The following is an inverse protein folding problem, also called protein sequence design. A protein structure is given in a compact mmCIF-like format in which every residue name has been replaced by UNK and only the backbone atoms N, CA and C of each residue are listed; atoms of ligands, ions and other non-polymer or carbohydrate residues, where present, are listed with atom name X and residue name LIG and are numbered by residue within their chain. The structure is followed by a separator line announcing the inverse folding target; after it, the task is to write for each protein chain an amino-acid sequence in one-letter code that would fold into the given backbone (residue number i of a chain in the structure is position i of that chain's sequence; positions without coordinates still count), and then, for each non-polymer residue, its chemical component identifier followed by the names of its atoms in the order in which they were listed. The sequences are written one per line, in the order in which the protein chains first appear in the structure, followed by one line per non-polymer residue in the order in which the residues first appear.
data_IF_302835098471
#
_entry.id   IF_302835098471
#
_cell.length_a   1.000
_cell.length_b   1.000
_cell.length_c   1.000
_cell.angle_alpha   90.00
_cell.angle_beta   90.00
_cell.angle_gamma   90.00
#
_symmetry.space_group_name_H-M   'P 1'
#
loop_
_entity.id
_entity.type
_entity.pdbx_description
1 polymer ?
#
# COMPACT_ATOMS: atom_id res chain seq x y z
N UNK A 1 16.14 22.28 15.69
CA UNK A 1 16.65 23.12 14.51
C UNK A 1 14.90 23.33 13.82
N UNK A 2 14.84 21.74 12.93
CA UNK A 2 13.96 21.45 12.17
C UNK A 2 12.57 21.90 12.94
N UNK A 3 12.67 20.75 14.58
CA UNK A 3 11.28 20.83 15.25
C UNK A 3 11.08 22.47 15.54
N UNK A 4 12.27 23.21 16.39
CA UNK A 4 11.70 24.84 16.53
C UNK A 4 11.63 25.84 15.27
N UNK A 5 12.32 25.01 14.29
CA UNK A 5 11.34 25.69 12.96
C UNK A 5 10.15 25.79 12.32
N UNK A 6 9.32 24.65 13.09
CA UNK A 6 8.22 24.19 13.08
C UNK A 6 7.56 23.35 11.73
N UNK A 7 9.29 22.76 11.30
CA UNK A 7 9.22 21.74 10.08
C UNK A 7 8.40 20.57 10.21
N UNK A 8 8.97 20.05 11.21
CA UNK A 8 8.63 18.91 11.81
C UNK A 8 7.82 18.57 13.34
N UNK A 9 6.66 18.10 13.89
CA UNK A 9 6.76 18.02 14.86
C UNK A 9 7.69 17.20 15.95
N UNK A 10 7.05 16.75 17.04
CA UNK A 10 8.08 15.85 18.13
C UNK A 10 7.80 14.40 17.46
N UNK A 11 6.88 14.49 17.11
CA UNK A 11 6.07 12.52 17.11
C UNK A 11 7.10 12.18 15.38
N UNK A 12 6.90 13.28 14.61
CA UNK A 12 7.76 13.64 13.29
C UNK A 12 9.39 13.21 13.61
N UNK A 13 9.46 13.69 14.47
CA UNK A 13 11.08 13.99 14.36
C UNK A 13 11.53 12.90 15.63
N UNK A 14 10.58 12.03 16.06
CA UNK A 14 11.00 10.66 16.42
C UNK A 14 10.96 9.57 15.78
N UNK A 15 9.62 9.73 14.59
CA UNK A 15 9.77 8.61 13.99
C UNK A 15 11.06 8.41 12.72
N UNK A 16 11.13 9.86 12.23
CA UNK A 16 12.58 9.65 11.88
C UNK A 16 13.66 9.18 12.42
N UNK A 17 14.21 9.74 13.54
CA UNK A 17 15.02 9.39 13.99
C UNK A 17 15.43 7.93 14.32
N UNK A 18 13.95 7.18 14.73
CA UNK A 18 14.17 6.05 14.67
C UNK A 18 14.15 5.11 13.27
N UNK A 19 13.47 5.62 11.61
CA UNK A 19 13.76 5.44 10.63
C UNK A 19 15.55 5.33 10.41
N UNK A 20 16.08 6.90 10.65
CA UNK A 20 17.65 7.00 10.28
C UNK A 20 18.54 5.87 11.59
N UNK A 21 17.76 5.19 12.70
CA UNK A 21 18.64 4.92 13.31
C UNK A 21 19.00 3.42 12.77
N UNK A 22 17.92 2.50 12.45
CA UNK A 22 17.75 1.39 11.63
C UNK A 22 18.12 1.14 10.39
N UNK A 23 18.41 2.55 9.78
CA UNK A 23 19.12 2.41 8.34
C UNK A 23 20.83 2.75 8.70
N UNK A 24 21.10 3.54 9.16
CA UNK A 24 22.57 3.60 9.79
C UNK A 24 23.12 2.08 10.50
N UNK A 25 22.35 1.10 11.27
CA UNK A 25 22.72 0.03 11.74
C UNK A 25 22.83 -0.82 10.77
N UNK A 26 21.90 -0.89 9.65
CA UNK A 26 22.14 -1.45 8.40
C UNK A 26 23.41 -1.35 7.69
N UNK A 27 23.66 0.11 7.39
CA UNK A 27 24.81 0.51 6.58
C UNK A 27 26.21 0.44 7.42
N UNK A 28 25.98 0.41 9.03
CA UNK A 28 27.11 0.24 9.43
C UNK A 28 27.45 -1.26 9.47
N UNK A 29 26.71 -2.33 9.40
CA UNK A 29 26.93 -3.60 9.42
C UNK A 29 27.36 -3.51 7.86
N UNK A 30 26.83 -3.59 6.90
CA UNK A 30 27.12 -3.59 5.88
C UNK A 30 28.57 -3.44 5.39
N UNK A 31 29.03 -2.19 5.90
CA UNK A 31 30.82 -1.54 5.81
C UNK A 31 31.33 -2.31 6.70
N UNK A 32 31.10 -3.03 7.79
CA UNK A 32 32.12 -4.36 8.65
C UNK A 32 31.88 -5.16 7.92
N UNK A 33 30.63 -6.12 7.07
CA UNK A 33 30.81 -6.96 6.28
C UNK A 33 31.87 -6.88 5.08
N UNK A 34 31.41 -5.73 4.50
CA UNK A 34 32.05 -5.84 2.86
C UNK A 34 33.86 -5.12 2.64
N UNK A 35 34.49 -4.62 4.43
CA UNK A 35 35.58 -3.90 4.62
C UNK A 35 35.78 -2.98 3.85
N UNK A 36 34.69 -2.26 3.33
CA UNK A 36 34.82 -1.06 2.99
C UNK A 36 33.48 -0.03 2.76
N UNK A 37 33.88 0.92 2.94
CA UNK A 37 32.46 1.99 2.28
C UNK A 37 31.15 1.37 1.32
N UNK A 38 31.23 0.04 1.64
CA UNK A 38 30.07 0.14 0.63
C UNK A 38 28.68 0.41 0.77
N UNK A 39 28.30 1.24 -0.30
CA UNK A 39 26.54 1.80 -0.27
C UNK A 39 25.74 1.05 -0.75
N UNK A 40 25.36 -0.08 -1.29
CA UNK A 40 24.68 -0.41 -1.93
C UNK A 40 24.42 -2.19 -1.38
N UNK A 41 22.95 -2.10 -0.94
CA UNK A 41 22.49 -3.37 -0.17
C UNK A 41 22.45 -4.69 -1.28
N UNK A 42 23.38 -5.02 -1.68
CA UNK A 42 23.41 -6.42 -3.02
C UNK A 42 22.73 -7.46 -2.30
N UNK A 43 22.33 -8.22 -3.13
CA UNK A 43 21.46 -9.52 -2.42
C UNK A 43 22.51 -10.42 -1.89
N UNK A 44 23.80 -9.88 -1.92
CA UNK A 44 24.55 -11.59 -1.88
C UNK A 44 25.15 -11.14 -0.41
N UNK A 45 24.80 -9.49 0.32
CA UNK A 45 25.28 -9.35 1.48
C UNK A 45 24.15 -9.40 2.37
N UNK A 46 23.22 -9.15 1.94
CA UNK A 46 21.86 -9.50 2.52
C UNK A 46 21.70 -10.65 4.08
N UNK A 47 22.03 -11.93 3.38
CA UNK A 47 21.68 -12.92 4.35
C UNK A 47 22.59 -13.14 5.88
N UNK A 48 23.89 -12.63 5.38
CA UNK A 48 25.31 -12.82 6.10
C UNK A 48 24.68 -11.03 6.92
N UNK A 49 24.32 -10.42 6.54
CA UNK A 49 24.05 -9.09 7.33
C UNK A 49 22.61 -9.21 8.56
N UNK A 50 21.67 -9.96 7.69
CA UNK A 50 20.42 -10.37 8.34
C UNK A 50 21.33 -11.45 10.04
N UNK A 51 21.84 -12.06 9.84
CA UNK A 51 22.32 -12.85 10.81
C UNK A 51 23.78 -11.72 11.98
N UNK A 52 24.47 -11.29 11.36
CA UNK A 52 25.29 -10.17 12.20
C UNK A 52 24.48 -9.27 12.70
N UNK A 53 23.03 -8.96 12.59
CA UNK A 53 22.22 -8.00 13.08
C UNK A 53 21.10 -8.90 14.10
N UNK A 54 21.63 -10.09 14.29
CA UNK A 54 21.06 -10.68 15.24
C UNK A 54 19.35 -11.31 14.58
N UNK A 55 18.81 -11.01 13.25
CA UNK A 55 17.79 -12.07 12.79
C UNK A 55 18.10 -13.02 12.83
N UNK A 56 16.82 -13.94 13.28
CA UNK A 56 16.75 -15.77 12.96
C UNK A 56 16.02 -16.14 12.20
N UNK A 57 15.70 -17.35 11.13
CA UNK A 57 14.74 -17.99 10.68
C UNK A 57 13.47 -18.43 12.25
N UNK A 58 12.40 -17.66 11.65
CA UNK A 58 11.44 -18.54 12.71
C UNK A 58 11.13 -19.75 12.10
N UNK A 59 10.33 -19.66 10.72
CA UNK A 59 10.37 -21.40 9.78
C UNK A 59 10.82 -20.84 8.24
N UNK A 60 10.32 -21.40 7.74
CA UNK A 60 10.50 -21.52 6.54
C UNK A 60 9.98 -20.63 5.24
N UNK A 61 9.12 -20.33 5.55
CA UNK A 61 8.18 -18.84 4.51
C UNK A 61 8.87 -17.75 5.59
N UNK A 62 9.45 -17.95 6.70
CA UNK A 62 9.69 -16.39 7.28
C UNK A 62 11.33 -16.32 8.27
N UNK A 63 12.01 -16.23 6.73
CA UNK A 63 13.37 -15.94 7.27
C UNK A 63 14.20 -14.54 7.64
N UNK A 64 15.28 -15.06 8.18
CA UNK A 64 15.68 -13.77 9.13
C UNK A 64 16.27 -12.67 8.46
N UNK A 65 16.78 -13.34 7.09
CA UNK A 65 16.98 -11.80 5.68
C UNK A 65 15.66 -11.15 5.48
N UNK A 66 14.52 -11.85 5.13
CA UNK A 66 13.16 -11.08 4.75
C UNK A 66 12.91 -10.04 6.05
N UNK A 67 12.89 -10.55 7.36
CA UNK A 67 12.53 -9.76 8.48
C UNK A 67 13.39 -8.59 8.52
N UNK A 68 14.72 -8.94 8.45
CA UNK A 68 16.03 -7.76 8.50
C UNK A 68 15.32 -6.75 7.08
N UNK A 69 15.02 -7.34 5.97
CA UNK A 69 14.92 -6.55 4.84
C UNK A 69 13.72 -6.06 5.11
N UNK A 70 12.73 -6.56 5.42
CA UNK A 70 11.35 -5.78 6.13
C UNK A 70 11.25 -4.50 6.64
N UNK A 71 12.10 -4.35 7.87
CA UNK A 71 12.78 -3.43 8.78
C UNK A 71 13.53 -2.16 7.74
N UNK A 72 14.37 -2.85 7.10
CA UNK A 72 15.16 -1.67 5.92
C UNK A 72 13.91 -1.09 5.26
N UNK A 73 13.09 -1.72 4.35
CA UNK A 73 12.10 -0.99 3.80
C UNK A 73 11.03 -0.35 4.38
N UNK A 74 10.58 -0.63 5.55
CA UNK A 74 9.88 -0.20 6.48
C UNK A 74 10.22 1.23 7.05
N UNK A 75 11.62 1.16 7.01
CA UNK A 75 11.91 2.65 7.76
C UNK A 75 12.76 3.44 6.51
N UNK A 76 13.16 3.43 5.40
CA UNK A 76 12.83 3.76 3.77
C UNK A 76 11.76 4.28 3.72
N UNK A 77 10.88 3.78 3.65
CA UNK A 77 9.05 4.15 3.12
C UNK A 77 8.85 4.93 4.51
N UNK A 78 9.39 4.86 5.50
CA UNK A 78 9.02 6.39 6.96
C UNK A 78 9.72 7.83 6.85
N UNK A 79 11.15 7.54 5.88
CA UNK A 79 11.89 8.54 5.88
C UNK A 79 11.42 8.81 4.37
N UNK A 80 11.21 8.37 2.56
CA UNK A 80 10.32 8.70 2.12
C UNK A 80 9.07 9.97 2.26
N UNK A 81 7.99 9.06 2.57
CA UNK A 81 6.86 9.62 3.36
C UNK A 81 7.03 11.11 4.14
N UNK A 82 8.13 10.67 5.06
CA UNK A 82 8.59 12.53 6.28
C UNK A 82 8.62 13.27 4.98
N UNK A 83 9.94 12.72 4.17
CA UNK A 83 10.62 13.83 2.71
C UNK A 83 9.10 14.43 2.23
N UNK A 84 8.54 13.57 1.95
CA UNK A 84 7.00 13.85 0.76
C UNK A 84 5.85 15.12 1.57
N UNK A 85 6.21 15.47 2.98
CA UNK A 85 5.61 15.78 3.62
C UNK A 85 6.33 17.20 4.00
N UNK A 86 6.92 17.01 3.99
CA UNK A 86 8.12 18.02 4.56
C UNK A 86 8.37 18.64 2.99
N UNK A 87 8.69 18.43 2.25
CA UNK A 87 8.40 18.61 0.55
C UNK A 87 7.63 19.60 0.11
N UNK A 88 6.28 19.06 0.63
CA UNK A 88 5.00 19.63 0.48
C UNK A 88 4.73 20.81 1.15
N UNK A 89 4.91 20.74 2.75
CA UNK A 89 5.41 22.06 3.69
C UNK A 89 5.79 23.05 3.21
N UNK A 90 7.40 22.57 2.87
CA UNK A 90 8.37 24.01 2.45
C UNK A 90 7.41 24.69 0.60
N UNK A 91 7.11 23.91 0.01
CA UNK A 91 6.38 24.41 -0.99
C UNK A 91 5.06 25.18 -0.94
N UNK A 92 4.81 24.90 -0.37
CA UNK A 92 3.27 25.35 0.66
C UNK A 92 3.63 27.11 0.96
N UNK A 93 5.10 27.06 1.85
CA UNK A 93 5.20 28.08 2.62
C UNK A 93 6.18 29.12 2.13
N UNK A 94 6.14 28.48 0.76
CA UNK A 94 7.58 29.75 -0.29
C UNK A 94 6.53 30.07 -1.51
N UNK A 95 5.12 29.05 -1.41
CA UNK A 95 4.31 30.10 -2.91
C UNK A 95 3.95 31.15 -2.53
N UNK A 96 3.87 31.57 -3.83
CA UNK A 96 3.63 33.32 -3.68
C UNK A 96 1.97 33.17 -4.07
N UNK A 97 1.80 32.19 -4.07
CA UNK A 97 0.37 32.00 -4.37
C UNK A 97 -0.46 30.65 -4.01
N UNK A 98 -1.31 30.24 -3.11
CA UNK A 98 -1.81 28.96 -2.76
C UNK A 98 -2.96 28.39 -4.40
N UNK A 99 -2.78 29.18 -5.00
CA UNK A 99 -3.41 28.40 -6.45
C UNK A 99 -5.00 28.60 -6.20
N UNK A 100 -5.64 28.38 -7.18
CA UNK A 100 -6.97 28.37 -7.18
C UNK A 100 -7.67 27.13 -6.26
N UNK A 101 -8.79 27.75 -4.92
CA UNK A 101 -8.99 27.23 -4.36
C UNK A 101 -10.63 26.76 -4.44
N UNK A 102 -10.88 26.06 -4.31
CA UNK A 102 -12.41 25.45 -5.20
C UNK A 102 -12.69 24.26 -4.09
N UNK A 103 -13.82 24.89 -3.18
CA UNK A 103 -14.78 23.90 -2.21
C UNK A 103 -15.10 22.91 -2.64
N UNK A 104 -15.07 20.98 -2.53
CA UNK A 104 -15.73 19.85 -3.03
C UNK A 104 -16.13 19.64 -2.18
N UNK A 105 -17.19 20.52 -0.60
CA UNK A 105 -18.10 20.22 -0.24
C UNK A 105 -17.26 19.33 1.06
N UNK A 106 -18.49 18.87 2.04
CA UNK A 106 -17.82 18.50 3.02
C UNK A 106 -16.78 18.71 3.91
N UNK A 107 -16.40 19.75 4.02
CA UNK A 107 -14.58 20.51 4.53
C UNK A 107 -13.45 20.16 3.58
N UNK A 108 -13.94 19.41 2.85
CA UNK A 108 -12.61 18.92 1.58
C UNK A 108 -12.63 20.40 0.96
N UNK A 109 -11.10 20.46 0.04
CA UNK A 109 -10.65 21.63 -0.58
C UNK A 109 -9.85 21.05 -1.52
N UNK A 110 -10.25 21.77 -2.84
CA UNK A 110 -8.83 21.42 -3.95
C UNK A 110 -8.45 23.15 -3.70
N UNK A 111 -7.07 22.60 -3.81
CA UNK A 111 -6.05 23.91 -3.92
C UNK A 111 -5.39 23.88 -5.04
N UNK A 112 -5.11 24.16 -6.76
CA UNK A 112 -4.65 23.82 -7.60
C UNK A 112 -4.76 22.36 -7.49
N UNK A 113 -4.19 21.64 -7.71
CA UNK A 113 -3.40 20.16 -7.83
C UNK A 113 -3.45 18.84 -6.84
N UNK A 114 -3.94 19.58 -5.74
CA UNK A 114 -3.73 18.96 -4.66
C UNK A 114 -5.56 18.74 -3.57
N UNK A 115 -5.21 18.03 -2.99
CA UNK A 115 -6.64 17.68 -1.56
C UNK A 115 -6.44 18.61 -0.61
N UNK A 116 -6.94 19.27 0.28
CA UNK A 116 -6.69 19.90 1.40
C UNK A 116 -7.99 19.40 2.55
N UNK A 117 -8.04 19.73 3.43
CA UNK A 117 -9.42 19.61 4.70
C UNK A 117 -9.57 20.78 4.95
N UNK A 118 -10.56 21.40 5.18
CA UNK A 118 -10.58 23.10 6.30
C UNK A 118 -10.41 22.29 7.87
N UNK A 119 -10.45 23.74 8.43
CA UNK A 119 -10.81 23.89 9.84
C UNK A 119 -11.75 23.53 10.74
N UNK A 120 -12.89 23.17 9.70
CA UNK A 120 -14.11 22.63 10.39
C UNK A 120 -14.67 21.10 10.42
N UNK A 121 -12.98 20.56 9.13
CA UNK A 121 -13.34 19.32 8.70
C UNK A 121 -13.08 18.39 10.03
N UNK A 122 -13.67 17.26 10.96
CA UNK A 122 -13.08 16.22 11.85
C UNK A 122 -13.09 15.01 11.72
N UNK A 123 -12.11 14.75 10.50
CA UNK A 123 -11.49 13.48 10.28
C UNK A 123 -11.67 12.80 11.53
N UNK A 124 -10.99 13.39 12.56
CA UNK A 124 -11.14 12.34 13.60
C UNK A 124 -12.06 11.49 14.46
N UNK A 125 -13.34 12.60 14.48
CA UNK A 125 -14.75 12.08 14.95
C UNK A 125 -15.32 11.11 13.38
N UNK A 126 -14.78 11.46 12.48
CA UNK A 126 -15.98 10.90 11.15
C UNK A 126 -14.67 10.01 10.26
N UNK A 127 -14.41 9.08 10.59
CA UNK A 127 -13.54 7.95 10.04
C UNK A 127 -13.85 7.45 8.87
N UNK A 128 -14.98 7.72 8.68
CA UNK A 128 -15.58 7.04 6.60
C UNK A 128 -14.88 8.40 6.43
N UNK A 129 -14.82 9.73 6.46
CA UNK A 129 -14.55 11.09 5.82
C UNK A 129 -12.37 10.82 5.29
N UNK A 130 -12.01 9.80 5.81
CA UNK A 130 -10.90 9.44 5.86
C UNK A 130 -10.74 8.62 4.43
N UNK A 131 -11.90 8.48 4.08
CA UNK A 131 -12.37 7.18 3.29
C UNK A 131 -12.04 8.22 1.78
N UNK A 132 -13.26 8.75 1.87
CA UNK A 132 -14.25 9.99 1.09
C UNK A 132 -12.80 11.12 0.87
N UNK A 133 -11.89 11.25 1.62
CA UNK A 133 -10.54 12.22 1.13
C UNK A 133 -9.83 11.38 -0.07
N UNK A 134 -10.07 10.02 -0.05
CA UNK A 134 -8.75 9.67 -0.83
C UNK A 134 -9.93 9.40 -2.18
N UNK A 135 -11.04 8.99 -1.88
CA UNK A 135 -11.59 9.07 -3.01
C UNK A 135 -12.31 10.33 -3.99
N UNK A 136 -12.49 11.39 -3.85
CA UNK A 136 -11.64 12.52 -4.60
C UNK A 136 -10.74 12.30 -5.42
N UNK A 137 -9.46 11.72 -5.06
CA UNK A 137 -8.16 11.21 -6.30
C UNK A 137 -8.96 10.65 -7.18
N UNK A 138 -10.22 9.57 -7.43
CA UNK A 138 -10.71 8.88 -7.86
C UNK A 138 -12.03 9.76 -8.52
N UNK A 139 -12.49 10.89 -8.41
CA UNK A 139 -13.73 11.50 -8.79
C UNK A 139 -13.24 12.49 -9.23
N UNK A 140 -12.32 13.31 -8.64
CA UNK A 140 -11.69 14.80 -9.14
C UNK A 140 -10.65 14.59 -9.85
N UNK A 141 -10.69 15.01 -11.58
CA UNK A 141 -9.60 15.00 -12.55
C UNK A 141 -8.24 16.03 -11.72
N UNK A 142 -7.18 15.43 -12.18
CA UNK A 142 -6.14 16.04 -12.06
C UNK A 142 -5.48 16.30 -10.46
N UNK A 143 -6.16 15.73 -9.28
CA UNK A 143 -5.70 15.68 -8.39
C UNK A 143 -3.79 14.72 -7.94
N UNK A 144 -3.29 15.42 -7.90
CA UNK A 144 -1.97 14.55 -7.68
C UNK A 144 -1.42 14.33 -6.41
N UNK A 145 -1.92 14.51 -5.46
CA UNK A 145 -2.36 14.57 -4.06
C UNK A 145 -2.87 15.34 -2.73
N UNK A 146 -2.27 14.80 -1.70
CA UNK A 146 -2.73 15.55 -0.35
C UNK A 146 -1.68 16.81 -0.44
N UNK A 147 -2.63 18.13 0.58
CA UNK A 147 -1.96 19.18 0.88
C UNK A 147 -1.02 18.75 2.62
N UNK A 148 -0.18 19.65 2.89
CA UNK A 148 0.59 19.27 4.35
C UNK A 148 -0.01 19.57 5.09
N UNK A 149 -1.48 19.67 5.05
CA UNK A 149 -2.29 19.81 6.31
C UNK A 149 -3.30 18.54 6.48
N UNK A 150 -3.64 18.05 5.46
CA UNK A 150 -4.65 16.57 5.18
C UNK A 150 -3.60 15.96 4.94
N UNK A 151 -1.97 15.83 4.86
CA UNK A 151 -1.36 15.20 5.43
C UNK A 151 -1.02 14.81 6.72
N UNK A 152 -0.88 15.86 7.63
CA UNK A 152 -1.00 15.84 8.75
C UNK A 152 -1.99 15.21 9.42
N UNK A 153 -3.29 15.80 9.29
CA UNK A 153 -5.07 15.13 9.95
C UNK A 153 -4.56 13.37 9.51
N UNK A 154 -4.36 12.94 8.25
CA UNK A 154 -3.92 11.67 8.22
C UNK A 154 -3.31 11.04 9.04
N UNK A 155 -1.93 11.48 9.01
CA UNK A 155 -0.97 10.81 9.95
C UNK A 155 -1.21 10.79 11.70
N UNK A 156 -1.71 11.81 12.35
CA UNK A 156 -2.56 12.01 13.51
C UNK A 156 -3.47 10.70 13.48
N UNK A 157 -4.45 10.73 12.92
CA UNK A 157 -5.14 9.73 12.98
C UNK A 157 -5.26 8.27 12.60
N UNK A 158 -3.67 7.90 11.91
CA UNK A 158 -2.89 6.86 11.60
C UNK A 158 -2.42 6.42 13.20
N UNK A 159 -1.70 7.68 13.50
CA UNK A 159 -0.55 7.49 14.94
C UNK A 159 -2.13 7.55 16.06
N UNK A 160 -3.16 7.80 15.96
CA UNK A 160 -4.07 7.85 17.35
C UNK A 160 -4.67 6.39 17.57
N UNK A 161 -4.48 5.42 18.45
CA UNK A 161 -4.86 4.24 18.69
C UNK A 161 -6.81 4.14 18.98
N UNK A 162 -6.84 5.17 19.51
CA UNK A 162 -8.60 5.34 19.62
C UNK A 162 -9.45 5.47 18.33
N UNK A 163 -7.97 5.85 16.75
CA UNK A 163 -8.88 6.05 16.12
C UNK A 163 -9.25 4.75 15.41
N UNK A 164 -10.67 4.44 14.53
CA UNK A 164 -11.05 3.00 14.96
C UNK A 164 -12.08 3.26 13.24
N UNK A 165 -11.01 2.07 12.55
CA UNK A 165 -11.26 2.09 11.20
C UNK A 165 -12.49 1.06 10.81
N UNK A 166 -12.76 -0.28 12.15
CA UNK A 166 -13.26 -0.96 11.80
C UNK A 166 -15.43 -0.75 12.12
N UNK A 167 -15.92 0.36 11.38
CA UNK A 167 -16.73 0.55 11.46
C UNK A 167 -17.52 0.54 10.07
N UNK A 168 -18.78 0.24 10.30
CA UNK A 168 -19.80 0.08 9.12
C UNK A 168 -19.52 1.19 8.31
N UNK A 169 -19.62 2.44 8.37
CA UNK A 169 -19.60 3.47 7.49
C UNK A 169 -18.92 3.52 6.68
N UNK A 170 -17.14 3.07 7.09
CA UNK A 170 -15.59 3.35 7.06
C UNK A 170 -15.58 1.90 5.75
N UNK A 171 -16.98 0.69 6.21
CA UNK A 171 -16.78 0.00 4.92
C UNK A 171 -17.37 0.09 3.93
N UNK A 172 -18.70 1.10 4.15
CA UNK A 172 -19.37 1.96 2.78
C UNK A 172 -18.58 2.63 2.06
N UNK A 173 -18.12 3.60 3.07
CA UNK A 173 -17.41 4.12 1.58
C UNK A 173 -16.34 3.51 0.96
N UNK A 174 -15.47 3.00 1.78
CA UNK A 174 -14.42 1.95 0.88
C UNK A 174 -15.15 1.17 -0.11
N UNK A 175 -16.48 0.75 0.09
CA UNK A 175 -17.35 -0.11 -0.82
C UNK A 175 -17.72 0.21 -2.11
N UNK A 176 -17.73 1.82 -1.77
CA UNK A 176 -18.59 2.75 -2.88
C UNK A 176 -17.28 3.40 -3.61
N UNK A 177 -15.67 3.37 -3.01
CA UNK A 177 -14.32 3.84 -3.76
C UNK A 177 -14.46 2.50 -4.33
N UNK A 178 -14.31 1.13 -4.01
CA UNK A 178 -13.90 -0.01 -4.77
C UNK A 178 -14.85 0.34 -6.04
N UNK A 179 -16.38 0.30 -6.19
CA UNK A 179 -16.92 0.23 -6.86
C UNK A 179 -16.75 0.68 -8.26
N UNK A 180 -15.91 2.60 -7.84
CA UNK A 180 -15.66 3.10 -9.13
C UNK A 180 -13.85 2.29 -10.09
N UNK A 181 -13.55 1.17 -9.76
CA UNK A 181 -13.55 0.30 -10.97
C UNK A 181 -11.71 0.76 -10.59
N UNK A 182 -11.53 1.00 -12.01
CA UNK A 182 -9.80 1.61 -12.37
C UNK A 182 -9.42 2.88 -11.48
N UNK A 183 -10.63 3.52 -11.39
CA UNK A 183 -10.21 5.09 -10.78
C UNK A 183 -9.91 4.88 -9.47
N UNK A 184 -10.48 3.83 -9.32
CA UNK A 184 -10.41 3.62 -7.55
C UNK A 184 -8.57 3.63 -7.25
N UNK A 185 -7.80 2.86 -7.79
CA UNK A 185 -6.37 2.11 -7.92
C UNK A 185 -5.26 3.44 -7.44
N UNK A 186 -5.84 4.43 -8.04
CA UNK A 186 -4.56 5.46 -7.45
C UNK A 186 -4.90 5.85 -5.98
N UNK A 187 -6.58 6.28 -5.63
CA UNK A 187 -6.70 6.37 -4.45
C UNK A 187 -6.14 5.18 -3.30
N UNK A 188 -6.77 4.09 -3.72
CA UNK A 188 -6.12 3.02 -2.88
C UNK A 188 -4.64 3.01 -2.72
N UNK A 189 -3.66 3.50 -4.27
CA UNK A 189 -2.51 3.46 -4.01
C UNK A 189 -2.04 4.62 -3.17
N UNK A 190 -2.61 5.77 -3.01
CA UNK A 190 -2.41 6.62 -1.59
C UNK A 190 -2.91 6.25 -0.61
N UNK A 191 -3.62 5.45 -0.49
CA UNK A 191 -4.39 4.97 1.17
C UNK A 191 -2.98 3.89 1.37
N UNK A 192 -2.43 3.64 0.73
CA UNK A 192 -1.17 2.17 0.79
C UNK A 192 0.25 3.14 1.20
N UNK A 193 0.24 4.01 0.37
CA UNK A 193 1.42 4.96 0.94
C UNK A 193 1.33 5.65 2.08
N UNK A 194 0.25 6.23 2.74
CA UNK A 194 0.20 6.63 3.87
C UNK A 194 -0.56 5.96 4.91
N UNK A 195 -0.37 4.41 5.10
CA UNK A 195 -0.50 4.20 6.14
C UNK A 195 -2.00 3.48 6.11
N UNK A 196 -3.24 3.90 5.44
CA UNK A 196 -4.53 3.82 5.69
C UNK A 196 -4.99 2.24 5.29
N UNK A 197 -4.57 1.77 4.16
CA UNK A 197 -4.50 0.07 3.96
C UNK A 197 -4.06 -0.59 5.08
N UNK A 198 -2.91 -0.64 5.48
CA UNK A 198 -2.21 -1.07 7.00
C UNK A 198 -3.33 -1.06 7.50
N UNK A 199 -3.79 -0.17 8.36
CA UNK A 199 -4.73 0.19 9.27
C UNK A 199 -5.96 -0.62 9.19
N UNK A 200 -6.51 -0.56 7.95
CA UNK A 200 -7.67 -1.30 7.41
C UNK A 200 -8.03 -2.61 7.84
N UNK A 201 -6.68 -3.23 7.21
CA UNK A 201 -6.52 -4.71 6.88
C UNK A 201 -4.91 -4.72 7.37
N UNK A 202 -5.23 -5.88 8.54
CA UNK A 202 -4.32 -6.60 9.12
C UNK A 202 -3.36 -7.18 8.18
N UNK A 203 -3.69 -8.05 7.17
CA UNK A 203 -2.97 -8.70 6.32
C UNK A 203 -2.06 -7.75 5.53
N UNK A 204 -2.33 -6.78 5.38
CA UNK A 204 -1.65 -5.36 4.96
C UNK A 204 -0.12 -5.03 5.29
N UNK A 205 -0.67 -4.85 6.81
CA UNK A 205 0.17 -4.35 7.69
C UNK A 205 1.30 -5.58 7.68
N UNK A 206 1.23 -6.43 7.83
CA UNK A 206 1.85 -7.81 8.10
C UNK A 206 3.07 -8.13 6.30
N UNK A 207 2.46 -7.23 5.37
CA UNK A 207 3.44 -8.23 4.37
C UNK A 207 3.79 -6.42 4.12
N UNK A 208 3.49 -5.81 4.43
CA UNK A 208 4.09 -4.23 3.98
C UNK A 208 5.92 -4.26 4.01
N UNK A 209 6.31 -3.84 3.73
CA UNK A 209 7.95 -4.45 3.53
C UNK A 209 8.20 -5.72 3.11
N UNK A 210 7.33 -6.41 3.01
CA UNK A 210 7.50 -7.87 3.28
C UNK A 210 8.60 -7.83 1.85
N UNK A 211 9.89 -8.50 1.24
CA UNK A 211 10.32 -8.97 0.16
C UNK A 211 10.26 -10.37 0.64
N UNK A 212 10.37 -11.28 -0.62
CA UNK A 212 10.81 -12.59 -0.91
C UNK A 212 12.04 -12.56 -0.65
N UNK A 213 13.26 -13.55 -0.19
CA UNK A 213 14.25 -13.47 -0.37
C UNK A 213 14.75 -14.63 -1.41
N UNK A 214 14.65 -14.14 -2.86
CA UNK A 214 15.13 -14.89 -4.09
C UNK A 214 15.80 -13.52 -5.15
N UNK A 215 15.41 -14.49 -6.57
CA UNK A 215 15.79 -14.20 -8.06
C UNK A 215 15.05 -13.28 -8.65
N UNK A 216 13.13 -13.74 -8.11
CA UNK A 216 12.52 -13.61 -9.16
C UNK A 216 11.40 -12.41 -8.10
N UNK A 217 11.68 -12.57 -7.08
CA UNK A 217 11.26 -11.37 -6.69
C UNK A 217 11.98 -9.77 -6.15
N UNK A 218 11.54 -8.87 -7.59
CA UNK A 218 12.48 -7.65 -6.84
C UNK A 218 11.24 -6.87 -6.51
N UNK A 219 9.75 -6.63 -6.02
CA UNK A 219 8.68 -5.75 -5.54
C UNK A 219 9.12 -6.47 -4.05
N UNK A 220 8.82 -5.64 -2.83
CA UNK A 220 8.27 -6.15 -1.51
C UNK A 220 6.35 -6.47 -2.02
N UNK A 221 5.73 -7.51 -1.39
CA UNK A 221 4.55 -8.05 -1.69
C UNK A 221 3.70 -6.96 -1.79
N UNK A 222 3.58 -5.86 -0.25
CA UNK A 222 2.71 -4.81 -0.93
C UNK A 222 2.99 -3.78 -1.99
N UNK A 223 4.16 -3.73 -2.15
CA UNK A 223 4.39 -2.89 -3.64
C UNK A 223 4.25 -4.00 -4.49
N UNK A 224 4.15 -4.93 -4.80
CA UNK A 224 4.03 -6.14 -6.15
C UNK A 224 2.33 -5.78 -6.06
N UNK A 225 1.62 -6.00 -4.91
CA UNK A 225 -0.15 -5.63 -4.77
C UNK A 225 -0.49 -4.47 -5.37
N UNK A 226 0.35 -3.59 -5.33
CA UNK A 226 -0.56 -1.75 -5.86
C UNK A 226 0.20 -1.90 -7.16
N UNK A 227 0.98 -2.55 -7.60
CA UNK A 227 1.57 -2.99 -9.50
C UNK A 227 0.54 -3.67 -10.04
N UNK A 228 0.05 -4.90 -9.26
CA UNK A 228 -0.67 -6.04 -10.03
C UNK A 228 -2.23 -5.17 -10.26
N UNK A 229 -2.69 -3.92 -9.17
CA UNK A 229 -3.87 -2.81 -9.36
C UNK A 229 -3.67 -2.22 -10.69
N UNK A 230 -2.73 -1.91 -10.62
CA UNK A 230 -1.92 -0.63 -11.82
C UNK A 230 -2.18 -1.44 -12.67
N UNK A 231 -1.78 -2.41 -13.02
CA UNK A 231 -2.31 -3.38 -14.40
C UNK A 231 -3.47 -3.39 -14.42
N UNK A 232 -4.52 -3.76 -13.91
CA UNK A 232 -5.92 -4.39 -13.94
C UNK A 232 -6.07 -2.70 -14.13
N UNK A 233 -5.97 -1.78 -13.29
CA UNK A 233 -6.86 -0.32 -14.19
C UNK A 233 -5.85 0.06 -15.48
N UNK A 234 -5.02 -0.34 -15.66
CA UNK A 234 -4.38 -0.36 -17.01
C UNK A 234 -5.30 -1.10 -17.91
N UNK A 235 -5.48 -2.54 -17.85
CA UNK A 235 -6.42 -3.08 -19.16
C UNK A 235 -7.72 -2.27 -19.19
N UNK A 236 -8.21 -1.14 -18.30
CA UNK A 236 -9.44 -0.47 -18.93
C UNK A 236 -9.38 0.71 -19.91
N UNK A 237 -7.58 1.06 -19.74
CA UNK A 237 -7.41 2.33 -20.68
C UNK A 237 -7.27 1.55 -21.94
N UNK A 238 -7.25 2.71 -23.00
CA UNK A 238 -6.64 2.82 -23.85
C UNK A 238 -5.23 2.42 -24.44
N UNK A 239 -4.21 2.65 -23.61
CA UNK A 239 -2.80 2.00 -23.12
C UNK A 239 -2.69 0.38 -23.25
N UNK A 240 -3.56 0.14 -22.15
CA UNK A 240 -3.93 -1.15 -22.16
C UNK A 240 -4.92 -1.92 -23.28
N UNK A 241 -5.44 -1.44 -24.27
CA UNK A 241 -5.75 -2.00 -25.21
C UNK A 241 -4.90 -2.23 -26.09
N UNK A 242 -3.85 -1.66 -26.78
CA UNK A 242 -2.32 -1.67 -28.01
C UNK A 242 -1.58 -2.69 -26.59
N UNK A 243 -1.24 -2.30 -25.40
CA UNK A 243 -0.06 -2.85 -24.89
C UNK A 243 -0.67 -4.87 -24.18
N UNK A 244 -2.06 -5.00 -23.70
CA UNK A 244 -2.76 -5.83 -23.50
C UNK A 244 -4.17 -6.57 -23.83
N UNK A 245 -4.15 -6.66 -25.61
CA UNK A 245 -5.78 -6.58 -26.57
C UNK A 245 -6.39 -7.27 -25.69
N UNK A 246 -6.28 -8.87 -25.02
CA UNK A 246 -6.80 -10.28 -24.78
C UNK A 246 -7.07 -9.52 -23.29
N UNK A 247 -6.49 -8.85 -22.31
CA UNK A 247 -6.70 -8.38 -20.84
C UNK A 247 -7.77 -7.12 -20.82
N UNK A 248 -7.53 -6.39 -22.13
CA UNK A 248 -8.30 -5.43 -22.03
C UNK A 248 -9.88 -6.01 -22.80
N UNK A 249 -10.15 -6.43 -23.61
CA UNK A 249 -11.30 -6.79 -24.20
C UNK A 249 -12.06 -8.11 -23.19
N UNK A 250 -11.44 -8.75 -21.58
CA UNK A 250 -12.02 -9.29 -20.94
C UNK A 250 -12.40 -8.41 -19.87
N UNK A 251 -11.49 -7.51 -19.62
CA UNK A 251 -11.96 -6.22 -18.54
C UNK A 251 -12.79 -5.95 -18.58
N UNK A 252 -13.50 -4.90 -20.17
CA UNK A 252 -14.51 -4.45 -20.41
C UNK A 252 -16.09 -5.30 -20.16
N UNK A 253 -15.40 -6.83 -20.06
CA UNK A 253 -17.04 -7.21 -19.85
C UNK A 253 -17.12 -7.94 -18.57
N UNK A 254 -15.87 -7.75 -17.75
CA UNK A 254 -16.10 -7.67 -16.40
C UNK A 254 -17.70 -6.90 -15.30
N UNK A 255 -18.58 -7.32 -15.07
CA UNK A 255 -20.07 -6.62 -14.41
C UNK A 255 -19.56 -5.81 -13.49
N UNK A 256 -18.30 -6.52 -12.75
CA UNK A 256 -17.98 -5.98 -11.57
C UNK A 256 -16.46 -5.82 -11.34
N UNK A 257 -15.89 -4.74 -11.66
CA UNK A 257 -14.65 -4.14 -11.58
C UNK A 257 -13.78 -4.68 -10.30
N UNK A 258 -14.61 -4.14 -9.00
CA UNK A 258 -14.72 -3.80 -7.66
C UNK A 258 -14.49 -5.43 -6.99
N UNK A 259 -14.66 -6.64 -7.66
CA UNK A 259 -14.28 -7.87 -7.25
C UNK A 259 -12.99 -8.12 -7.72
N UNK A 260 -12.76 -7.74 -8.55
CA UNK A 260 -11.23 -7.93 -9.22
C UNK A 260 -10.62 -7.24 -8.36
N UNK A 261 -10.11 -6.19 -8.10
CA UNK A 261 -9.59 -5.10 -6.97
C UNK A 261 -9.34 -5.70 -6.00
N UNK A 262 -10.44 -5.97 -5.60
CA UNK A 262 -9.98 -6.99 -3.88
C UNK A 262 -9.64 -8.41 -4.13
N UNK A 263 -9.55 -9.30 -5.36
CA UNK A 263 -8.92 -10.34 -5.21
C UNK A 263 -6.95 -9.80 -5.68
N UNK A 264 -7.35 -8.97 -6.14
CA UNK A 264 -5.94 -8.19 -6.26
C UNK A 264 -5.43 -7.85 -5.29
N UNK A 265 -5.56 -7.10 -4.27
CA UNK A 265 -5.42 -7.04 -3.26
C UNK A 265 -5.31 -8.29 -2.18
N UNK A 266 -5.82 -9.07 -2.43
CA UNK A 266 -5.78 -9.99 -1.29
C UNK A 266 -4.68 -11.06 -1.77
N UNK A 267 -4.57 -11.43 -3.18
CA UNK A 267 -3.96 -12.58 -3.55
C UNK A 267 -2.65 -12.88 -2.79
N UNK A 268 -1.91 -12.18 -2.38
CA UNK A 268 -0.63 -12.21 -1.97
C UNK A 268 -0.79 -12.21 -0.14
N UNK A 269 -1.66 -11.94 0.40
CA UNK A 269 -1.78 -11.01 1.61
C UNK A 269 -1.49 -11.50 2.96
N UNK A 270 -1.70 -13.18 2.98
CA UNK A 270 -0.61 -13.88 3.63
C UNK A 270 0.60 -14.41 3.53
N UNK A 271 1.20 -14.01 2.59
CA UNK A 271 2.73 -14.45 2.29
C UNK A 271 3.37 -14.15 3.95
N UNK A 272 4.36 -15.16 4.10
CA UNK A 272 5.16 -15.19 5.60
C UNK A 272 4.39 -15.74 6.93
N UNK A 273 2.92 -16.07 6.64
CA UNK A 273 2.53 -16.62 8.00
C UNK A 273 2.75 -18.31 8.02
N UNK A 274 3.58 -19.02 6.75
CA UNK A 274 3.66 -20.51 7.36
C UNK A 274 2.24 -20.97 6.36
N UNK A 275 2.75 -22.49 5.71
CA UNK A 275 1.59 -22.80 4.84
C UNK A 275 1.41 -22.33 3.75
N UNK A 276 0.01 -22.54 3.22
CA UNK A 276 -0.31 -22.45 1.77
C UNK A 276 -0.99 -20.83 1.78
N UNK A 277 -0.48 -19.50 1.44
CA UNK A 277 -0.21 -18.61 1.33
C UNK A 277 -1.89 -18.43 0.48
N UNK A 278 -2.13 -19.34 -0.08
CA UNK A 278 -3.50 -19.18 -1.20
C UNK A 278 -4.84 -19.14 -0.42
N UNK A 279 -5.08 -20.36 0.51
CA UNK A 279 -5.67 -20.69 1.68
C UNK A 279 -6.06 -19.42 2.37
N UNK A 280 -5.11 -19.19 3.53
CA UNK A 280 -4.92 -18.20 3.99
C UNK A 280 -5.36 -17.06 3.63
N UNK A 281 -5.10 -16.44 2.82
CA UNK A 281 -5.42 -15.44 2.19
C UNK A 281 -6.92 -15.46 1.24
N UNK A 282 -7.60 -16.58 1.09
CA UNK A 282 -9.27 -16.89 0.64
C UNK A 282 -9.37 -16.87 1.97
N UNK A 283 -9.44 -17.00 3.10
CA UNK A 283 -9.88 -16.69 4.79
C UNK A 283 -9.64 -15.37 4.94
N UNK A 284 -8.78 -14.59 4.69
CA UNK A 284 -8.49 -13.23 5.34
C UNK A 284 -9.67 -12.49 3.67
N UNK A 285 -9.96 -13.14 2.70
CA UNK A 285 -10.30 -12.08 1.53
C UNK A 285 -12.06 -12.68 2.22
N UNK A 286 -12.38 -13.56 2.60
CA UNK A 286 -14.17 -13.74 2.96
C UNK A 286 -14.26 -13.09 4.08
N UNK A 287 -13.65 -13.04 5.30
CA UNK A 287 -13.63 -12.23 6.10
C UNK A 287 -13.94 -10.72 5.93
N UNK A 288 -12.82 -10.07 5.21
CA UNK A 288 -13.14 -8.84 4.72
C UNK A 288 -14.15 -8.61 3.98
N UNK A 289 -14.37 -9.53 3.03
CA UNK A 289 -15.67 -8.96 2.10
C UNK A 289 -16.85 -9.49 2.97
N UNK A 290 -17.07 -9.89 3.52
CA UNK A 290 -18.12 -9.86 4.21
C UNK A 290 -18.50 -8.83 5.41
N UNK A 291 -17.22 -8.62 5.83
CA UNK A 291 -17.12 -6.81 6.56
C UNK A 291 -17.52 -5.88 5.51
N UNK A 292 -16.77 -5.89 4.11
CA UNK A 292 -17.45 -4.61 3.40
C UNK A 292 -19.02 -4.98 2.59
N UNK A 293 -19.51 -5.86 3.43
CA UNK A 293 -21.16 -6.04 3.30
C UNK A 293 -21.64 -6.49 2.12
N UNK A 294 -20.52 -7.36 1.14
CA UNK A 294 -21.05 -7.69 -0.21
C UNK A 294 -21.85 -9.11 0.14
N UNK A 295 -22.32 -9.30 -1.32
CA UNK A 295 -23.34 -10.61 -1.08
C UNK A 295 -22.24 -12.21 -0.91
N UNK A 296 -22.71 -13.11 0.05
CA UNK A 296 -22.52 -14.16 -0.26
C UNK A 296 -21.66 -14.66 -1.58
N UNK A 297 -22.44 -15.14 -2.51
CA UNK A 297 -22.02 -15.16 -3.65
C UNK A 297 -20.64 -14.58 -4.66
N UNK A 298 -20.51 -13.07 -3.97
CA UNK A 298 -19.13 -11.77 -3.99
C UNK A 298 -18.21 -12.24 -3.24
N UNK A 299 -18.70 -12.59 -1.94
CA UNK A 299 -17.37 -13.14 -1.03
C UNK A 299 -16.45 -14.40 -1.60
N UNK A 300 -17.71 -15.28 -2.21
CA UNK A 300 -17.06 -17.07 -2.72
C UNK A 300 -16.24 -16.61 -3.48
N UNK A 301 -16.39 -15.60 -4.38
CA UNK A 301 -16.05 -15.36 -6.11
C UNK A 301 -14.43 -14.09 -5.70
N UNK A 302 -14.53 -13.83 -4.72
CA UNK A 302 -13.09 -13.17 -4.54
C UNK A 302 -12.34 -13.90 -3.86
N UNK A 303 -13.10 -14.93 -2.87
CA UNK A 303 -12.34 -15.88 -1.78
C UNK A 303 -11.33 -16.73 -3.09
N UNK A 304 -12.88 -17.38 -3.88
CA UNK A 304 -11.92 -18.39 -4.86
C UNK A 304 -10.88 -17.73 -5.52
N UNK A 305 -10.85 -16.24 -6.51
CA UNK A 305 -10.19 -16.12 -7.04
C UNK A 305 -8.97 -15.96 -6.48
N UNK A 306 -8.67 -15.25 -5.43
CA UNK A 306 -7.47 -15.58 -4.27
C UNK A 306 -7.18 -16.77 -4.11
N UNK A 307 -7.51 -17.79 -4.07
CA UNK A 307 -7.40 -19.18 -4.02
C UNK A 307 -6.71 -19.93 -4.99
N UNK A 308 -7.13 -19.84 -6.33
CA UNK A 308 -6.56 -20.07 -7.30
C UNK A 308 -5.52 -18.68 -8.09
N UNK A 309 -4.61 -18.23 -7.39
CA UNK A 309 -4.48 -16.95 -8.45
C UNK A 309 -3.03 -17.53 -8.78
N UNK A 310 -2.73 -18.51 -8.04
CA UNK A 310 -1.26 -19.29 -8.79
C UNK A 310 -1.80 -20.12 -9.90
N UNK A 311 -2.91 -20.71 -10.11
CA UNK A 311 -3.18 -21.86 -11.15
C UNK A 311 -2.53 -21.59 -12.60
N UNK A 312 -2.86 -20.77 -13.18
CA UNK A 312 -2.65 -20.38 -14.37
C UNK A 312 -0.99 -20.05 -14.64
N UNK A 313 -0.35 -19.37 -13.44
CA UNK A 313 1.40 -19.20 -13.58
C UNK A 313 1.84 -20.72 -13.44
N UNK A 314 1.60 -21.33 -12.49
CA UNK A 314 2.10 -22.65 -11.85
C UNK A 314 1.78 -23.62 -13.33
N UNK A 315 0.52 -23.81 -13.86
CA UNK A 315 0.43 -24.68 -14.92
C UNK A 315 0.98 -24.18 -15.81
N UNK A 316 1.41 -22.74 -16.56
CA UNK A 316 2.05 -22.61 -17.58
C UNK A 316 3.69 -22.94 -17.38
N UNK A 317 4.24 -22.80 -16.11
CA UNK A 317 5.39 -22.61 -16.01
C UNK A 317 6.04 -24.14 -16.04
N UNK A 318 5.21 -24.97 -15.28
CA UNK A 318 5.95 -26.24 -14.36
C UNK A 318 4.90 -27.37 -15.03
N UNK A 319 3.97 -27.58 -15.59
CA UNK A 319 3.05 -28.67 -15.83
C UNK A 319 3.27 -28.83 -17.78
N UNK A 320 2.66 -29.80 -17.73
CA UNK A 320 2.56 -30.12 -19.42
C UNK A 320 1.67 -29.90 -20.22
N UNK A 321 0.93 -28.62 -20.63
CA UNK A 321 -0.22 -28.41 -21.26
C UNK A 321 -0.71 -29.49 -22.53
N UNK A 322 0.09 -30.26 -22.65
CA UNK A 322 -0.08 -31.57 -23.48
C UNK A 322 -0.41 -32.71 -22.84
N UNK A 323 -0.34 -33.01 -21.79
CA UNK A 323 -0.95 -33.94 -21.04
C UNK A 323 -2.72 -33.45 -20.78
N UNK A 324 -3.73 -34.36 -20.85
CA UNK A 324 -4.93 -34.46 -20.63
C UNK A 324 -5.52 -34.25 -19.26
N UNK A 325 -4.73 -34.26 -18.03
CA UNK A 325 -4.89 -34.68 -16.52
C UNK A 325 -4.26 -33.13 -16.28
N UNK A 326 -4.05 -32.32 -17.07
CA UNK A 326 -3.74 -30.89 -17.07
C UNK A 326 -4.97 -29.80 -17.18
#
# INVERSE_FOLDING_TARGET
QMVEAGLLDATEAEALASARTTLFRIRYALHLLARRAEERLLFDYQRELARLLGYRDEHADNLGVEQCMQDYYRAARRVAGTNEELIARCSEMLATSAGDVRDLGDGFLRIGDRLDVDASHRLQEEPQTLIALYALIATEPGIRGLRANALRQVRLAMANPAFDLDRPEVFAALRELLERGAAAVEALAAMARHGVLARLIPGFARVTGRMQYDLFHVYTVDEHTMRVLRFMARFASEDGARDFPLAHTVYQRIPQPALLLLAGLFHDIAKGRGGDHSVLGEEDARAFCARLGLRPAAVDRVAWLVRQHLLMSVTAQRQDITDPAV
#
